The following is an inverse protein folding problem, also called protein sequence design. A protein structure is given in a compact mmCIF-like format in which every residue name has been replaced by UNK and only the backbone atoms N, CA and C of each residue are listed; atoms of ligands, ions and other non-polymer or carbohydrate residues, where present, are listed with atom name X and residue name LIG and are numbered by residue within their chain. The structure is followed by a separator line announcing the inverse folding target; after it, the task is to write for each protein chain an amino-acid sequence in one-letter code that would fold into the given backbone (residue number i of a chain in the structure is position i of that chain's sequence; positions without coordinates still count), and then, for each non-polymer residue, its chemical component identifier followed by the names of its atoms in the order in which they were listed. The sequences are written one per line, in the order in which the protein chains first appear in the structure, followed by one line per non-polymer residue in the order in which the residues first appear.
data_IF_304310731241
#
_entry.id   IF_304310731241
#
_cell.length_a   1.000
_cell.length_b   1.000
_cell.length_c   1.000
_cell.angle_alpha   90.00
_cell.angle_beta   90.00
_cell.angle_gamma   90.00
#
_symmetry.space_group_name_H-M   'P 1'
#
loop_
_entity.id
_entity.type
_entity.pdbx_description
1 polymer ?
#
# COMPACT_ATOMS: atom_id res chain seq x y z
N UNK A 1 -5.08 11.32 3.51
CA UNK A 1 -3.44 10.99 4.29
C UNK A 1 -3.49 10.83 5.32
N UNK A 2 -2.48 10.61 5.83
CA UNK A 2 -2.25 10.29 7.41
C UNK A 2 -0.71 10.83 7.49
N UNK A 3 -0.30 11.81 8.73
CA UNK A 3 0.78 12.37 8.84
C UNK A 3 1.30 11.52 10.34
N UNK A 4 2.74 11.42 9.95
CA UNK A 4 3.64 10.26 10.15
C UNK A 4 4.60 11.26 11.01
N UNK A 5 4.56 11.42 12.76
CA UNK A 5 5.89 12.28 13.11
C UNK A 5 7.46 11.44 13.04
N UNK A 6 8.60 12.14 12.33
CA UNK A 6 9.64 11.95 12.64
C UNK A 6 10.60 11.30 14.27
N UNK A 7 10.28 13.34 14.42
CA UNK A 7 11.40 13.36 15.61
C UNK A 7 10.07 14.50 16.83
N UNK A 8 8.86 14.08 16.52
CA UNK A 8 8.07 15.14 17.39
C UNK A 8 8.17 16.37 16.95
N UNK A 9 8.89 17.09 15.92
CA UNK A 9 8.26 18.49 15.42
C UNK A 9 8.16 18.44 13.85
N UNK A 10 9.08 17.54 13.46
CA UNK A 10 8.62 17.15 11.85
C UNK A 10 7.45 15.74 11.14
N UNK A 11 6.70 16.19 10.72
CA UNK A 11 5.51 15.06 10.36
C UNK A 11 5.90 14.99 8.33
N UNK A 12 5.73 13.60 8.23
CA UNK A 12 5.53 13.08 6.78
C UNK A 12 4.31 12.97 6.74
N UNK A 13 3.40 13.48 5.46
CA UNK A 13 2.36 12.85 4.88
C UNK A 13 2.59 11.83 4.30
N UNK A 14 1.77 10.70 4.30
CA UNK A 14 1.96 9.47 3.56
C UNK A 14 0.78 8.81 2.56
N UNK A 15 0.79 8.53 2.00
CA UNK A 15 -0.73 8.21 1.15
C UNK A 15 -1.23 6.57 1.48
N UNK A 16 -1.74 7.17 2.76
CA UNK A 16 -2.69 5.93 3.46
C UNK A 16 -3.64 6.67 4.20
N UNK A 17 -5.17 6.09 4.88
CA UNK A 17 -6.10 6.76 5.42
C UNK A 17 -6.53 6.12 6.95
N UNK A 18 -7.05 6.92 7.82
CA UNK A 18 -8.08 6.06 8.91
C UNK A 18 -9.23 6.18 8.18
N UNK A 19 -9.17 4.70 8.77
CA UNK A 19 -10.87 4.14 8.54
C UNK A 19 -11.71 3.16 9.67
N UNK A 20 -12.27 3.94 10.39
CA UNK A 20 -12.83 3.54 11.66
C UNK A 20 -11.89 2.59 12.41
N UNK A 21 -10.35 3.21 12.42
CA UNK A 21 -10.04 2.26 13.32
C UNK A 21 -8.33 1.82 12.94
N UNK A 22 -8.81 1.73 11.70
CA UNK A 22 -8.07 0.59 10.70
C UNK A 22 -7.20 1.82 9.89
N UNK A 23 -5.95 1.38 9.19
CA UNK A 23 -5.20 1.79 8.13
C UNK A 23 -5.72 1.07 6.59
N UNK A 24 -5.91 2.02 5.82
CA UNK A 24 -6.26 1.79 4.14
C UNK A 24 -5.30 2.12 3.62
N UNK A 25 -4.33 1.41 2.41
CA UNK A 25 -3.99 2.14 1.77
C UNK A 25 -3.92 1.80 0.28
N UNK A 26 -3.82 2.17 -0.73
CA UNK A 26 -3.78 1.72 -2.43
C UNK A 26 -2.19 1.33 -3.06
N UNK A 27 -1.97 0.58 -3.60
CA UNK A 27 -1.03 -0.02 -4.12
C UNK A 27 -1.13 -0.44 -5.89
N UNK A 28 -0.50 -0.31 -6.72
CA UNK A 28 0.11 -0.72 -8.20
C UNK A 28 0.91 -1.53 -7.94
N UNK A 29 1.13 -2.58 -8.80
CA UNK A 29 2.66 -3.21 -9.11
C UNK A 29 2.49 -3.68 -10.74
N UNK A 30 3.60 -3.77 -11.14
CA UNK A 30 3.51 -4.02 -12.61
C UNK A 30 2.55 -5.63 -12.91
N UNK A 31 2.96 -6.33 -12.10
CA UNK A 31 1.70 -7.46 -12.04
C UNK A 31 1.45 -8.35 -10.81
N UNK A 32 1.11 -9.45 -10.44
CA UNK A 32 0.76 -9.58 -9.01
C UNK A 32 2.14 -10.73 -8.33
N UNK A 33 2.98 -10.90 -9.54
CA UNK A 33 4.32 -11.64 -8.95
C UNK A 33 5.28 -10.60 -8.15
N UNK A 34 4.95 -9.35 -8.84
CA UNK A 34 5.94 -8.29 -8.05
C UNK A 34 5.38 -8.13 -6.73
N UNK A 35 4.13 -7.49 -6.69
CA UNK A 35 3.14 -7.09 -6.01
C UNK A 35 3.30 -8.29 -4.86
N UNK A 36 3.53 -9.61 -5.04
CA UNK A 36 3.49 -10.37 -4.01
C UNK A 36 5.33 -10.58 -3.06
N UNK A 37 5.75 -10.54 -3.96
CA UNK A 37 7.44 -10.25 -3.65
C UNK A 37 7.64 -9.22 -3.13
N UNK A 38 7.11 -8.05 -3.11
CA UNK A 38 7.42 -6.47 -2.52
C UNK A 38 6.66 -6.84 -1.18
N UNK A 39 5.71 -7.41 -1.08
CA UNK A 39 4.69 -7.67 -0.04
C UNK A 39 5.44 -8.53 0.51
N UNK A 40 5.57 -9.37 0.77
CA UNK A 40 6.73 -10.31 1.46
C UNK A 40 7.80 -9.53 1.67
N UNK A 41 8.73 -8.93 0.70
CA UNK A 41 9.59 -8.25 1.38
C UNK A 41 9.06 -6.84 2.55
N UNK A 42 7.82 -6.45 2.28
CA UNK A 42 7.45 -5.09 3.39
C UNK A 42 6.67 -6.04 4.44
N UNK A 43 7.18 -7.66 4.72
CA UNK A 43 6.35 -8.40 5.82
C UNK A 43 5.02 -8.16 5.51
N UNK A 44 4.17 -8.35 5.00
CA UNK A 44 2.70 -7.75 5.03
C UNK A 44 2.28 -9.42 4.37
N UNK A 45 2.84 -10.00 3.44
CA UNK A 45 2.71 -11.45 3.06
C UNK A 45 4.00 -12.28 4.14
N UNK A 46 3.24 -13.60 3.75
CA UNK A 46 4.36 -14.98 4.75
C UNK A 46 3.88 -16.18 3.66
N UNK A 47 4.82 -16.81 3.80
CA UNK A 47 5.04 -18.01 2.92
C UNK A 47 4.27 -19.06 4.00
N UNK A 48 2.73 -19.33 3.17
CA UNK A 48 2.16 -20.47 3.78
C UNK A 48 2.29 -21.91 4.39
N UNK A 49 3.84 -22.56 3.73
CA UNK A 49 4.29 -23.81 3.82
C UNK A 49 4.08 -24.59 2.90
N UNK A 50 3.03 -24.50 1.85
CA UNK A 50 2.70 -25.32 0.49
C UNK A 50 3.16 -24.03 -0.48
N UNK A 51 4.05 -23.37 -0.60
CA UNK A 51 4.64 -22.56 -1.64
C UNK A 51 3.65 -21.57 -2.23
N UNK A 52 2.84 -21.12 -1.17
CA UNK A 52 1.92 -19.79 -1.50
C UNK A 52 2.42 -18.74 -0.18
N UNK A 53 1.46 -17.48 -0.27
CA UNK A 53 2.27 -16.80 0.26
C UNK A 53 0.30 -16.19 1.02
N UNK A 54 0.57 -16.29 2.01
CA UNK A 54 -0.76 -15.44 3.18
C UNK A 54 -0.67 -14.09 3.56
N UNK A 55 -1.47 -13.08 3.42
CA UNK A 55 -1.68 -12.22 4.65
C UNK A 55 -1.12 -12.11 5.83
N UNK A 56 -0.27 -11.42 6.56
CA UNK A 56 0.31 -11.97 8.00
C UNK A 56 -1.01 -11.10 8.71
N UNK A 57 -1.19 -11.90 10.22
CA UNK A 57 -2.08 -11.34 11.03
C UNK A 57 -2.60 -9.70 11.20
N UNK A 58 -3.85 -9.48 10.75
CA UNK A 58 -3.93 -8.23 10.56
C UNK A 58 -4.62 -7.48 9.67
N UNK A 59 -3.37 -8.33 8.34
CA UNK A 59 -3.34 -7.77 6.61
C UNK A 59 -4.65 -8.45 6.43
N UNK A 60 -4.97 -7.31 5.78
CA UNK A 60 -6.16 -7.16 4.64
C UNK A 60 -5.91 -7.25 3.19
N UNK A 61 -6.11 -8.06 2.26
CA UNK A 61 -5.78 -7.38 0.79
C UNK A 61 -7.20 -7.78 -0.05
N UNK A 62 -7.38 -6.46 -0.52
CA UNK A 62 -8.58 -6.50 -1.60
C UNK A 62 -7.69 -6.74 -2.91
N UNK A 63 -7.49 -7.79 -3.75
CA UNK A 63 -6.87 -7.56 -5.13
C UNK A 63 -7.86 -6.76 -6.16
N UNK A 64 -7.49 -5.87 -6.33
CA UNK A 64 -8.46 -4.97 -7.71
C UNK A 64 -8.39 -5.53 -9.12
N UNK A 65 -6.72 -5.60 -9.26
CA UNK A 65 -6.17 -6.45 -10.89
C UNK A 65 -6.25 -4.73 -11.59
N UNK A 66 -6.36 -5.22 -13.13
CA UNK A 66 -6.44 -3.95 -13.74
C UNK A 66 -7.55 -2.84 -13.79
N UNK A 67 -7.31 -1.85 -13.77
CA UNK A 67 -8.38 -0.71 -14.05
C UNK A 67 -9.27 -0.41 -15.08
N UNK A 68 -10.41 -0.83 -15.22
CA UNK A 68 -11.32 -0.26 -16.40
C UNK A 68 -12.41 0.84 -15.57
N UNK A 69 -12.52 1.79 -16.91
CA UNK A 69 -13.49 2.55 -16.62
C UNK A 69 -14.71 2.50 -16.62
N UNK A 70 -15.73 3.26 -16.73
CA UNK A 70 -17.84 2.50 -16.45
C UNK A 70 -18.08 1.74 -17.75
N UNK A 71 -17.67 2.23 -18.66
CA UNK A 71 -17.74 1.45 -20.14
C UNK A 71 -16.74 0.04 -20.05
N UNK A 72 -16.29 -0.35 -19.54
CA UNK A 72 -15.07 -1.59 -19.45
C UNK A 72 -13.75 -1.27 -19.96
N UNK A 73 -13.74 -0.21 -20.82
CA UNK A 73 -12.31 0.29 -21.38
C UNK A 73 -11.15 0.16 -20.09
N UNK A 74 -9.98 -0.63 -20.89
CA UNK A 74 -8.83 -0.71 -20.12
C UNK A 74 -8.24 0.60 -19.48
N UNK A 75 -7.99 1.13 -18.34
CA UNK A 75 -6.98 2.24 -18.14
C UNK A 75 -6.09 1.86 -17.62
N UNK A 76 -5.67 1.09 -16.92
CA UNK A 76 -4.33 0.38 -16.16
C UNK A 76 -4.08 -0.79 -16.40
N UNK A 77 -3.66 -1.26 -17.04
CA UNK A 77 -3.44 -3.23 -17.10
C UNK A 77 -2.60 -3.88 -15.76
N UNK A 78 -1.71 -2.58 -14.98
CA UNK A 78 -1.40 -3.33 -14.15
C UNK A 78 -1.99 -3.36 -12.43
N UNK A 79 -1.35 -4.87 -11.80
CA UNK A 79 -1.91 -4.94 -10.79
C UNK A 79 -2.43 -4.11 -9.73
N UNK A 80 -3.56 -3.36 -9.40
CA UNK A 80 -3.91 -2.88 -8.22
C UNK A 80 -4.44 -3.60 -6.92
N UNK A 81 -4.04 -3.34 -6.02
CA UNK A 81 -4.86 -3.56 -4.64
C UNK A 81 -4.61 -2.68 -3.71
N UNK A 82 -5.90 -2.96 -2.82
CA UNK A 82 -6.11 -2.11 -1.42
C UNK A 82 -5.95 -3.00 -0.21
N UNK A 83 -4.68 -2.64 0.20
CA UNK A 83 -4.46 -2.95 1.67
C UNK A 83 -4.99 -2.36 2.79
N UNK A 84 -6.06 -3.31 4.16
CA UNK A 84 -6.52 -2.61 5.11
C UNK A 84 -5.61 -3.25 5.82
N UNK A 85 -5.19 -2.52 7.08
CA UNK A 85 -4.49 -3.10 8.32
C UNK A 85 -5.38 -3.05 9.57
N UNK A 86 -5.29 -3.97 10.36
CA UNK A 86 -5.85 -3.75 11.68
C UNK A 86 -5.48 -4.60 13.06
N UNK A 87 -5.95 -4.14 13.33
CA UNK A 87 -5.27 -5.32 15.19
C UNK A 87 -3.89 -5.67 15.39
N UNK A 88 -3.16 -6.26 15.12
CA UNK A 88 -1.48 -6.79 15.25
C UNK A 88 -0.91 -6.18 14.46
N UNK A 89 -1.83 -5.85 13.01
CA UNK A 89 -0.94 -5.31 11.23
C UNK A 89 -0.36 -3.97 12.11
N UNK A 90 -1.42 -3.19 12.75
CA UNK A 90 -1.37 -1.83 13.63
C UNK A 90 -0.08 -1.45 14.63
N UNK A 91 0.21 -2.90 15.03
CA UNK A 91 0.90 -2.96 16.44
C UNK A 91 2.56 -3.26 16.29
N UNK A 92 2.45 -3.82 15.36
CA UNK A 92 3.59 -4.82 15.29
C UNK A 92 4.76 -3.82 14.87
N UNK A 93 5.67 -3.77 15.93
CA UNK A 93 6.62 -2.97 15.69
C UNK A 93 7.72 -3.50 14.63
N UNK A 94 8.31 -2.91 14.24
CA UNK A 94 10.18 -2.93 13.28
C UNK A 94 11.11 -2.88 14.26
N UNK A 95 11.99 -3.64 14.29
CA UNK A 95 13.01 -4.10 15.20
C UNK A 95 13.95 -3.15 15.06
N UNK A 96 14.13 -2.47 14.22
CA UNK A 96 14.91 -1.52 13.85
C UNK A 96 15.13 -0.35 14.54
N UNK A 97 13.60 0.11 13.84
CA UNK A 97 13.45 1.64 14.12
C UNK A 97 12.59 1.59 15.65
N UNK A 98 11.97 0.50 16.26
CA UNK A 98 11.56 0.87 17.18
C UNK A 98 10.02 1.95 17.05
N UNK A 99 9.25 1.04 15.85
CA UNK A 99 8.13 1.79 15.27
C UNK A 99 7.14 0.93 14.88
N UNK A 100 5.81 0.86 14.82
CA UNK A 100 4.82 0.36 13.78
C UNK A 100 5.83 -0.21 12.68
N UNK A 101 5.59 -1.42 11.79
CA UNK A 101 6.52 -1.84 10.66
C UNK A 101 5.72 -1.12 9.55
N UNK A 102 4.15 -0.99 9.90
CA UNK A 102 3.06 0.35 8.94
C UNK A 102 4.00 1.07 8.24
N UNK A 103 3.98 2.13 9.56
CA UNK A 103 4.51 3.05 9.60
C UNK A 103 5.88 3.83 9.15
N UNK A 104 7.05 2.49 8.99
CA UNK A 104 8.09 2.52 8.30
C UNK A 104 8.24 2.31 7.30
N UNK A 105 7.57 1.28 6.53
CA UNK A 105 7.37 0.74 4.75
C UNK A 105 6.70 2.19 4.07
N UNK A 106 5.58 2.81 4.77
CA UNK A 106 4.78 4.19 4.19
C UNK A 106 5.94 5.08 4.19
N UNK A 107 6.24 5.31 5.74
CA UNK A 107 7.55 6.67 5.64
C UNK A 107 8.92 6.55 4.41
N UNK A 108 9.31 5.40 4.45
CA UNK A 108 10.10 4.68 3.25
C UNK A 108 9.91 4.90 2.09
N UNK A 109 8.92 4.67 1.86
CA UNK A 109 8.30 5.05 1.01
C UNK A 109 8.17 5.99 0.29
N UNK A 110 8.10 7.28 1.41
CA UNK A 110 7.70 8.50 0.93
C UNK A 110 9.44 9.81 0.70
N UNK A 111 9.88 9.10 1.69
CA UNK A 111 11.42 10.00 2.18
C UNK A 111 12.17 9.42 0.95
N UNK A 112 12.36 7.90 0.55
CA UNK A 112 13.04 7.21 -0.32
C UNK A 112 12.29 6.95 -1.67
N UNK A 113 11.27 6.53 -1.87
CA UNK A 113 10.71 6.48 -3.15
C UNK A 113 10.50 7.26 -4.52
N UNK A 114 10.86 6.99 -5.61
CA UNK A 114 10.48 7.56 -7.01
C UNK A 114 9.14 7.78 -7.12
N UNK A 115 9.13 9.23 -7.89
CA UNK A 115 7.90 9.57 -8.12
C UNK A 115 7.70 8.14 -9.46
N UNK A 116 6.51 8.40 -9.50
CA UNK A 116 5.66 7.19 -10.64
C UNK A 116 5.01 8.19 -12.15
N UNK A 117 5.34 8.05 -12.70
CA UNK A 117 5.12 8.20 -14.17
C UNK A 117 3.51 7.75 -14.34
N UNK A 118 2.90 8.61 -14.37
CA UNK A 118 1.55 8.48 -14.89
C UNK A 118 0.64 8.31 -15.52
N UNK A 119 0.23 7.00 -15.89
CA UNK A 119 -0.73 6.45 -17.10
C UNK A 119 -2.13 7.55 -17.00
N UNK A 120 -2.78 7.76 -15.86
CA UNK A 120 -3.71 9.34 -15.23
C UNK A 120 -2.77 10.14 -15.24
N UNK A 121 -3.20 10.99 -15.99
CA UNK A 121 -2.76 12.18 -14.79
C UNK A 121 -3.13 13.31 -13.62
N UNK A 122 -4.10 12.02 -13.28
CA UNK A 122 -4.44 12.79 -12.05
C UNK A 122 -4.26 12.01 -10.88
N UNK A 123 -3.72 10.74 -10.83
CA UNK A 123 -2.99 9.83 -9.95
C UNK A 123 -1.59 10.63 -9.39
N UNK A 124 -1.81 10.70 -8.04
CA UNK A 124 -0.06 10.67 -7.30
C UNK A 124 0.08 9.62 -6.62
N UNK A 125 1.44 8.73 -7.18
CA UNK A 125 2.06 7.76 -6.55
C UNK A 125 3.49 8.01 -6.20
N UNK A 126 3.86 7.22 -5.03
CA UNK A 126 5.43 7.29 -4.86
C UNK A 126 5.82 5.64 -4.68
N UNK A 127 7.06 4.97 -5.82
CA UNK A 127 7.18 3.63 -6.35
C UNK A 127 8.34 3.43 -5.29
N UNK A 128 8.13 2.14 -4.47
CA UNK A 128 9.01 1.23 -3.23
C UNK A 128 9.43 0.69 -4.14
N UNK A 129 10.41 0.07 -4.75
CA UNK A 129 10.52 -1.14 -5.30
C UNK A 129 9.92 -1.41 -6.55
N UNK A 130 9.19 -2.61 -6.94
CA UNK A 130 8.25 -2.58 -8.17
C UNK A 130 6.73 -1.98 -7.57
N UNK A 131 6.59 -1.48 -6.30
CA UNK A 131 4.88 -1.19 -5.73
C UNK A 131 5.07 0.12 -5.57
N UNK A 132 4.11 0.74 -6.59
CA UNK A 132 3.70 1.95 -5.98
C UNK A 132 2.41 2.34 -5.06
N UNK A 133 2.65 3.09 -4.39
CA UNK A 133 1.84 3.22 -3.45
C UNK A 133 0.76 4.48 -3.65
N UNK A 134 -0.09 4.67 -3.99
CA UNK A 134 -1.05 5.42 -4.56
C UNK A 134 -2.14 6.46 -3.93
N UNK A 135 -1.72 8.00 -3.77
CA UNK A 135 -2.51 8.55 -3.01
C UNK A 135 -3.55 8.42 -3.13
N UNK A 136 -4.92 7.83 -2.09
CA UNK A 136 -6.29 7.23 -1.77
C UNK A 136 -7.05 8.36 -2.17
N UNK A 137 -6.66 9.81 -2.39
CA UNK A 137 -7.53 11.16 -2.67
C UNK A 137 -7.30 11.27 -4.36
N UNK A 138 -6.71 10.44 -5.16
CA UNK A 138 -6.72 10.76 -6.57
C UNK A 138 -6.73 9.36 -7.09
N UNK A 139 -6.79 7.92 -6.43
CA UNK A 139 -7.32 6.69 -6.85
C UNK A 139 -8.92 6.46 -6.99
N UNK A 140 -9.06 6.18 -8.48
CA UNK A 140 -10.83 5.95 -8.87
C UNK A 140 -10.58 4.37 -9.26
N UNK A 141 -10.71 3.55 -9.21
CA UNK A 141 -12.26 3.13 -8.07
C UNK A 141 -12.04 3.37 -6.76
N UNK A 142 -12.87 4.21 -6.08
CA UNK A 142 -13.11 4.38 -4.40
C UNK A 142 -13.30 3.01 -3.74
N UNK A 143 -12.44 2.80 -2.87
CA UNK A 143 -12.76 1.55 -2.10
C UNK A 143 -13.76 0.26 -2.42
N UNK A 144 -12.98 -0.68 -1.63
CA UNK A 144 -14.31 -2.15 -1.51
C UNK A 144 -15.04 -2.16 -0.14
N UNK A 145 -13.85 -1.51 0.64
CA UNK A 145 -15.05 -1.60 2.16
C UNK A 145 -15.47 -0.32 2.54
N UNK A 146 -16.17 -0.15 2.01
CA UNK A 146 -17.02 1.09 2.37
C UNK A 146 -18.10 0.76 3.85
#
# INVERSE_FOLDING_TARGET
MILIGLDGVTEVEVYASWVGGMVDTYVRSTDRALFDTDMEQFGLLYPDGDGGLVPGKGVNISHLGPIHDSEGTLIDARHHANIRLTGYALERMDDLTERPLWEVVLLTAMLSGSDDTQINNTEQGKRLSDTVLIDPASFTPKRVWA
#
